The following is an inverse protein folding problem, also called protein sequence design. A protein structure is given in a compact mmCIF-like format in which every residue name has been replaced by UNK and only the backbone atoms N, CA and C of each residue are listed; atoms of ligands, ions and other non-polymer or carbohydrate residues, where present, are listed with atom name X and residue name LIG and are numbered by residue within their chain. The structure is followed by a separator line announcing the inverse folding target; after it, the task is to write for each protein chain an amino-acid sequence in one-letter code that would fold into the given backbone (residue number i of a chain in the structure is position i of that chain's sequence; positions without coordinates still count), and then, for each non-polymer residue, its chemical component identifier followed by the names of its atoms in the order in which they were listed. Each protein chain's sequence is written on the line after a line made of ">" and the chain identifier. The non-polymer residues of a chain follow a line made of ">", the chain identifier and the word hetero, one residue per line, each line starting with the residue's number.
data_IF_158348748621
#
_entry.id   IF_158348748621
#
_cell.length_a   1.000
_cell.length_b   1.000
_cell.length_c   1.000
_cell.angle_alpha   90.00
_cell.angle_beta   90.00
_cell.angle_gamma   90.00
#
_symmetry.space_group_name_H-M   'P 1'
#
loop_
_entity.id
_entity.type
_entity.pdbx_description
1 polymer ?
#
# COMPACT_ATOMS: atom_id res chain seq x y z
N UNK A 1 43.63 -17.53 35.53
CA UNK A 1 43.70 -17.17 34.40
C UNK A 1 42.35 -16.74 34.17
N UNK A 2 41.52 -15.98 34.03
CA UNK A 2 40.16 -15.32 34.19
C UNK A 2 39.78 -15.80 32.41
N UNK A 3 38.94 -16.60 32.24
CA UNK A 3 38.30 -16.89 31.01
C UNK A 3 37.59 -15.47 30.86
N UNK A 4 37.97 -14.64 29.95
CA UNK A 4 37.06 -13.91 28.99
C UNK A 4 35.50 -14.09 28.21
N UNK A 5 34.88 -13.69 28.76
CA UNK A 5 33.63 -14.05 27.92
C UNK A 5 33.32 -13.79 26.57
N UNK A 6 33.23 -14.73 25.50
CA UNK A 6 33.23 -13.97 24.24
C UNK A 6 31.66 -13.03 23.87
N UNK A 7 32.09 -11.92 24.02
CA UNK A 7 30.76 -10.70 23.35
C UNK A 7 30.85 -11.57 21.81
N UNK A 8 30.33 -12.51 21.63
CA UNK A 8 29.10 -11.99 20.45
C UNK A 8 28.49 -10.99 20.02
N UNK A 9 29.43 -9.80 19.28
CA UNK A 9 28.72 -8.50 18.93
C UNK A 9 27.95 -9.29 17.08
N UNK A 10 26.92 -9.65 17.90
CA UNK A 10 26.03 -9.79 16.72
C UNK A 10 25.84 -8.36 15.75
N UNK A 11 26.53 -8.55 14.42
CA UNK A 11 26.61 -8.04 13.34
C UNK A 11 24.93 -7.85 13.22
N UNK A 12 24.05 -6.78 14.29
CA UNK A 12 22.43 -6.52 13.17
C UNK A 12 22.79 -5.51 12.09
N UNK A 13 22.54 -6.83 11.12
CA UNK A 13 22.43 -6.13 9.75
C UNK A 13 21.36 -4.46 9.58
N UNK A 14 21.57 -3.37 8.65
CA UNK A 14 20.87 -2.97 8.53
C UNK A 14 19.38 -2.79 8.65
N UNK A 15 18.86 -4.14 7.70
CA UNK A 15 17.57 -4.67 7.88
C UNK A 15 17.15 -4.78 8.88
N UNK A 16 17.56 -5.07 9.90
CA UNK A 16 16.81 -5.44 11.49
C UNK A 16 16.51 -4.11 12.07
N UNK A 17 17.07 -2.68 11.82
CA UNK A 17 16.96 -1.43 12.11
C UNK A 17 15.64 -1.13 11.55
N UNK A 18 15.19 -1.35 10.21
CA UNK A 18 14.01 -1.55 9.62
C UNK A 18 13.31 -2.71 9.80
N UNK A 19 12.26 -2.15 10.53
CA UNK A 19 11.30 -3.71 11.02
C UNK A 19 10.77 -4.06 9.42
N UNK A 20 10.42 -5.37 9.52
CA UNK A 20 9.84 -5.91 8.49
C UNK A 20 8.48 -4.80 7.57
N UNK A 21 8.35 -3.74 7.60
CA UNK A 21 8.04 -2.68 6.69
C UNK A 21 8.92 -2.19 5.78
N UNK A 22 9.96 -2.31 5.82
CA UNK A 22 11.30 -1.76 4.49
C UNK A 22 10.77 -2.67 3.05
N UNK A 23 10.02 -3.43 2.72
CA UNK A 23 9.34 -4.24 1.39
C UNK A 23 8.29 -3.44 1.50
N UNK A 24 7.19 -3.42 2.09
CA UNK A 24 5.71 -2.58 1.67
C UNK A 24 5.38 -2.22 2.92
N UNK A 25 5.15 -0.94 3.03
CA UNK A 25 4.83 -0.18 3.80
C UNK A 25 3.16 -0.10 4.29
N UNK A 26 2.40 -0.66 2.86
CA UNK A 26 1.17 -1.22 3.13
C UNK A 26 0.74 -2.01 4.26
N UNK A 27 1.66 -2.91 4.17
CA UNK A 27 1.74 -4.27 5.28
C UNK A 27 0.95 -3.85 7.15
N UNK A 28 1.16 -2.64 6.93
CA UNK A 28 1.18 -2.23 8.32
C UNK A 28 0.64 -0.86 8.57
N UNK A 29 0.11 -0.15 7.16
CA UNK A 29 -0.57 1.30 7.46
C UNK A 29 -1.95 0.74 7.08
N UNK A 30 -2.32 1.12 6.31
CA UNK A 30 -3.90 0.78 6.16
C UNK A 30 -4.32 2.00 5.91
N UNK A 31 -3.65 3.04 5.82
CA UNK A 31 -4.01 4.75 5.53
C UNK A 31 -5.16 5.12 4.47
N UNK A 32 -4.71 4.54 3.31
CA UNK A 32 -5.61 5.16 2.38
C UNK A 32 -6.65 3.76 2.13
N UNK A 33 -6.64 3.06 2.66
CA UNK A 33 -7.95 1.98 2.78
C UNK A 33 -9.21 2.55 3.88
N UNK A 34 -8.69 3.88 4.85
CA UNK A 34 -9.34 4.09 5.78
C UNK A 34 -9.74 5.59 5.59
N UNK A 35 -9.09 6.42 4.57
CA UNK A 35 -9.45 7.90 4.26
C UNK A 35 -9.89 7.93 2.87
N UNK A 36 -9.52 7.40 1.63
CA UNK A 36 -9.91 8.02 0.31
C UNK A 36 -11.39 7.02 0.30
N UNK A 37 -12.68 7.83 -0.69
CA UNK A 37 -13.38 7.06 -1.13
C UNK A 37 -13.55 6.49 -2.51
N UNK A 38 -13.44 5.16 -2.60
CA UNK A 38 -12.43 3.93 -3.54
C UNK A 38 -13.57 3.80 -4.84
N UNK A 39 -13.84 5.20 -5.69
CA UNK A 39 -14.80 4.93 -6.47
C UNK A 39 -14.21 4.78 -7.90
N UNK A 40 -14.96 3.56 -8.59
CA UNK A 40 -14.60 2.88 -9.34
C UNK A 40 -15.81 2.66 -10.83
N UNK A 41 -15.33 2.32 -11.97
CA UNK A 41 -16.05 2.10 -13.29
C UNK A 41 -17.22 1.00 -12.08
N UNK A 42 -18.58 0.92 -12.97
CA UNK A 42 -19.18 -0.45 -12.36
C UNK A 42 -18.84 -1.67 -12.83
N UNK A 43 -17.95 -1.59 -14.75
CA UNK A 43 -17.50 -3.02 -15.07
C UNK A 43 -16.65 -3.54 -14.24
N UNK A 44 -16.00 -2.75 -13.34
CA UNK A 44 -14.85 -3.35 -13.08
C UNK A 44 -15.39 -4.33 -11.49
N UNK A 45 -16.76 -4.66 -11.35
CA UNK A 45 -17.81 -4.79 -10.54
C UNK A 45 -17.54 -6.61 -11.28
N UNK A 46 -16.95 -7.99 -10.77
CA UNK A 46 -17.75 -8.80 -11.29
C UNK A 46 -19.50 -9.63 -11.21
N UNK A 47 -18.92 -9.82 -12.02
CA UNK A 47 -20.25 -10.24 -12.72
C UNK A 47 -20.75 -10.72 -14.38
N UNK A 48 -21.97 -10.79 -14.97
CA UNK A 48 -21.75 -11.65 -16.06
C UNK A 48 -21.01 -11.18 -17.28
N UNK A 49 -20.42 -9.38 -17.25
CA UNK A 49 -20.03 -9.08 -18.66
C UNK A 49 -18.39 -8.77 -18.09
N UNK A 50 -18.40 -9.63 -17.04
CA UNK A 50 -16.81 -9.41 -16.47
C UNK A 50 -16.76 -8.70 -15.21
N UNK A 51 -15.13 -8.05 -15.09
CA UNK A 51 -14.83 -7.80 -13.59
C UNK A 51 -14.17 -8.39 -12.94
N UNK A 52 -14.00 -8.16 -11.76
CA UNK A 52 -13.32 -8.94 -10.74
C UNK A 52 -13.52 -8.53 -9.51
N UNK A 53 -13.90 -7.50 -8.89
CA UNK A 53 -14.53 -6.81 -7.51
C UNK A 53 -15.37 -7.59 -6.84
N UNK A 54 -15.84 -8.17 -5.73
CA UNK A 54 -17.24 -8.66 -5.14
C UNK A 54 -17.96 -7.49 -5.43
N UNK A 55 -19.16 -8.39 -5.78
CA UNK A 55 -20.11 -7.35 -5.42
C UNK A 55 -20.76 -6.81 -4.02
N UNK A 56 -21.11 -7.80 -3.67
CA UNK A 56 -21.54 -7.86 -1.92
C UNK A 56 -20.16 -6.51 -1.17
N UNK A 57 -19.02 -6.14 -1.63
CA UNK A 57 -18.04 -5.07 -1.28
C UNK A 57 -18.35 -3.81 -1.94
N UNK A 58 -19.06 -3.66 -2.93
CA UNK A 58 -19.33 -2.17 -3.14
C UNK A 58 -20.65 -1.37 -2.95
N UNK A 59 -21.06 -0.36 -3.08
CA UNK A 59 -22.04 0.42 -3.47
C UNK A 59 -22.42 1.36 -4.05
N UNK A 60 -23.02 1.90 -5.05
CA UNK A 60 -23.58 2.57 -6.10
C UNK A 60 -23.80 4.15 -5.58
N UNK A 61 -22.85 5.16 -6.49
CA UNK A 61 -22.82 5.95 -6.39
C UNK A 61 -23.60 6.58 -7.68
N UNK A 62 -23.39 6.36 -8.83
CA UNK A 62 -24.47 6.61 -9.73
C UNK A 62 -24.41 5.48 -11.01
N UNK A 63 -25.32 6.03 -12.11
CA UNK A 63 -25.32 4.52 -12.85
C UNK A 63 -24.07 3.84 -12.91
N UNK A 64 -22.59 4.91 -13.62
CA UNK A 64 -21.54 4.25 -14.11
C UNK A 64 -20.74 4.31 -13.12
N UNK A 65 -20.72 4.34 -11.72
CA UNK A 65 -19.73 4.52 -10.87
C UNK A 65 -20.44 3.81 -9.48
N UNK A 66 -19.74 2.88 -8.51
CA UNK A 66 -19.56 1.85 -7.75
C UNK A 66 -18.41 2.75 -6.95
N UNK A 67 -18.26 2.64 -5.51
CA UNK A 67 -17.45 2.20 -4.71
C UNK A 67 -17.51 1.30 -4.15
N UNK A 68 -16.00 0.93 -3.30
CA UNK A 68 -15.65 0.48 -2.18
C UNK A 68 -16.65 0.70 -0.76
N UNK A 69 -17.64 -0.31 -0.27
CA UNK A 69 -18.15 -0.21 0.88
C UNK A 69 -17.62 0.47 2.37
N UNK A 70 -18.29 0.90 3.13
CA UNK A 70 -17.70 2.02 4.02
C UNK A 70 -16.81 3.32 3.35
N UNK A 71 -16.86 3.32 2.65
CA UNK A 71 -16.22 4.45 1.74
C UNK A 71 -16.82 5.60 0.95
N UNK A 72 -17.94 5.62 1.49
CA UNK A 72 -18.93 5.97 0.71
C UNK A 72 -18.90 7.49 0.41
N UNK A 73 -18.41 8.31 1.74
CA UNK A 73 -18.21 9.86 2.10
C UNK A 73 -17.13 10.15 1.91
N UNK A 74 -15.85 9.19 1.85
CA UNK A 74 -14.34 9.47 2.36
C UNK A 74 -14.26 9.44 4.03
N UNK A 75 -12.90 9.25 4.29
CA UNK A 75 -12.55 9.59 5.74
C UNK A 75 -13.01 8.09 6.45
N UNK A 76 -14.07 6.85 6.05
CA UNK A 76 -14.39 6.00 6.06
C UNK A 76 -13.19 4.59 5.49
N UNK A 77 -13.67 3.48 6.61
CA UNK A 77 -12.83 2.51 6.40
C UNK A 77 -13.62 1.39 5.36
N UNK A 78 -12.40 0.72 4.80
CA UNK A 78 -12.83 0.07 3.35
C UNK A 78 -13.31 -1.41 4.06
N UNK A 79 -14.00 -1.86 3.64
CA UNK A 79 -14.88 -3.03 4.25
C UNK A 79 -13.95 -4.28 3.81
N UNK A 80 -12.98 -4.15 2.86
CA UNK A 80 -12.17 -4.94 2.20
C UNK A 80 -10.65 -5.23 3.73
N UNK A 81 -10.48 -4.17 4.23
CA UNK A 81 -9.63 -3.90 4.95
C UNK A 81 -9.71 -4.99 6.05
N UNK A 82 -8.66 -5.95 6.73
CA UNK A 82 -8.88 -6.64 7.97
C UNK A 82 -6.74 -6.34 8.43
N UNK A 83 -6.99 -6.12 9.92
CA UNK A 83 -6.00 -6.07 11.03
C UNK A 83 -6.52 -4.53 11.49
N UNK A 84 -5.76 -4.12 12.19
CA UNK A 84 -5.65 -2.82 12.51
C UNK A 84 -4.74 -2.06 11.76
N UNK A 85 -5.08 -0.24 11.49
CA UNK A 85 -4.40 0.76 11.14
C UNK A 85 -3.11 1.18 11.94
N UNK A 86 -1.93 1.24 11.48
CA UNK A 86 -0.39 1.27 11.75
C UNK A 86 -0.20 -0.20 12.55
N UNK A 87 -0.74 -1.18 12.87
CA UNK A 87 -0.05 -2.78 13.69
C UNK A 87 -0.23 -3.68 11.56
N UNK A 88 0.71 -4.12 12.06
CA UNK A 88 1.75 -4.87 11.41
C UNK A 88 0.20 -5.75 10.84
N UNK A 89 0.78 -6.91 9.50
CA UNK A 89 -0.38 -7.56 9.21
C UNK A 89 -1.45 -6.89 8.80
N UNK A 90 -1.90 -5.48 8.78
CA UNK A 90 -2.87 -4.88 7.81
C UNK A 90 -2.99 -5.50 6.35
N UNK A 91 -3.92 -6.08 6.13
CA UNK A 91 -3.88 -6.09 4.69
C UNK A 91 -5.00 -5.86 3.75
N UNK A 92 -5.71 -5.88 2.44
CA UNK A 92 -6.77 -6.26 1.59
C UNK A 92 -6.97 -7.72 1.54
N UNK A 93 -8.42 -8.26 1.78
CA UNK A 93 -8.63 -9.77 1.69
C UNK A 93 -9.35 -9.58 0.46
N UNK A 94 -9.17 -8.66 -0.81
CA UNK A 94 -9.26 -9.21 -1.82
C UNK A 94 -8.24 -8.40 -2.61
N UNK A 95 -7.06 -8.43 -2.34
CA UNK A 95 -5.65 -7.83 -3.17
C UNK A 95 -5.43 -8.33 -4.83
N UNK A 96 -5.98 -9.21 -4.95
CA UNK A 96 -5.83 -9.48 -6.35
C UNK A 96 -6.61 -9.40 -7.48
N UNK A 97 -7.85 -8.81 -6.30
CA UNK A 97 -9.39 -8.68 -7.35
C UNK A 97 -9.54 -7.03 -7.14
N UNK A 98 -8.59 -6.55 -6.55
CA UNK A 98 -8.56 -4.84 -6.38
C UNK A 98 -8.91 -4.12 -7.21
N UNK A 99 -10.44 -2.87 -7.35
CA UNK A 99 -10.41 -2.31 -8.43
C UNK A 99 -8.87 -1.08 -8.63
N UNK A 100 -9.58 -1.10 -10.13
CA UNK A 100 -8.22 0.35 -10.56
C UNK A 100 -7.40 1.24 -9.80
N UNK A 101 -8.92 2.34 -9.28
CA UNK A 101 -7.99 3.08 -8.43
C UNK A 101 -6.86 2.57 -7.14
N UNK A 102 -7.36 1.12 -6.36
CA UNK A 102 -6.42 0.82 -5.44
C UNK A 102 -5.04 0.04 -6.27
N UNK A 103 -5.02 -0.22 -7.37
CA UNK A 103 -3.98 -0.78 -8.22
C UNK A 103 -2.98 0.55 -8.52
N UNK A 104 -3.36 1.76 -8.98
CA UNK A 104 -2.64 2.45 -9.65
C UNK A 104 -2.38 3.61 -8.16
N UNK A 105 -2.72 3.20 -6.74
CA UNK A 105 -1.87 4.13 -5.76
C UNK A 105 -0.45 3.79 -5.64
N UNK A 106 0.15 4.62 -6.11
CA UNK A 106 1.74 4.37 -5.89
C UNK A 106 2.03 4.98 -4.37
N UNK A 107 3.21 3.76 -3.54
CA UNK A 107 4.22 4.48 -2.16
C UNK A 107 4.73 5.69 -2.58
N UNK A 108 5.90 5.21 -3.67
CA UNK A 108 7.05 6.45 -3.99
C UNK A 108 6.21 6.75 -5.87
N UNK A 109 6.97 7.75 -5.68
CA UNK A 109 6.91 8.77 -7.58
C UNK A 109 8.09 8.17 -8.51
N UNK A 110 7.95 8.01 -9.09
CA UNK A 110 8.37 7.98 -10.59
C UNK A 110 10.21 7.81 -10.36
N UNK A 111 10.52 8.67 -9.72
CA UNK A 111 11.62 9.35 -9.48
C UNK A 111 12.65 9.15 -7.84
N UNK A 112 11.45 7.87 -7.35
CA UNK A 112 11.86 6.89 -5.84
C UNK A 112 11.69 8.15 -4.65
N UNK A 113 11.33 9.65 -4.69
CA UNK A 113 10.43 10.08 -3.91
C UNK A 113 9.35 9.56 -3.35
N UNK A 114 8.65 9.95 -2.21
CA UNK A 114 7.56 9.44 -1.30
C UNK A 114 6.22 10.28 -2.06
N UNK A 115 5.40 9.78 -2.35
CA UNK A 115 3.92 10.15 -2.71
C UNK A 115 3.59 11.11 -1.64
N UNK A 116 3.14 12.18 -1.68
CA UNK A 116 2.79 13.10 -0.63
C UNK A 116 1.76 12.86 -0.21
N UNK A 117 0.40 12.06 -0.85
CA UNK A 117 -0.47 11.63 -0.49
C UNK A 117 -0.34 10.76 0.79
N UNK A 118 0.30 9.92 0.05
CA UNK A 118 0.50 8.99 0.98
C UNK A 118 1.61 9.13 2.53
N UNK A 119 2.39 10.25 2.34
CA UNK A 119 2.97 10.68 3.30
C UNK A 119 1.79 11.21 4.38
N UNK A 120 1.10 12.17 3.51
CA UNK A 120 0.00 12.94 4.41
C UNK A 120 -0.72 12.13 5.32
N UNK A 121 -1.48 11.04 4.38
CA UNK A 121 -2.57 9.98 4.84
C UNK A 121 -1.45 9.13 6.49
N UNK A 122 -0.52 8.65 6.00
CA UNK A 122 0.25 8.53 7.00
C UNK A 122 0.74 9.16 8.55
N UNK A 123 0.82 10.62 8.63
CA UNK A 123 0.77 11.17 9.23
C UNK A 123 -0.75 11.72 10.19
N UNK A 124 -1.70 11.41 9.17
CA UNK A 124 -2.86 11.56 9.48
C UNK A 124 -3.26 10.75 11.07
N UNK A 125 -2.17 9.83 11.38
CA UNK A 125 -2.44 8.16 11.50
C UNK A 125 -1.33 8.33 12.62
N UNK A 126 -0.24 9.28 13.01
CA UNK A 126 0.46 9.38 13.76
C UNK A 126 1.79 8.56 13.19
N UNK A 127 1.85 7.78 12.18
CA UNK A 127 2.69 7.26 11.70
C UNK A 127 4.04 7.43 11.41
N UNK A 128 4.90 7.43 11.30
CA UNK A 128 6.70 8.00 10.83
C UNK A 128 6.47 7.95 9.74
N UNK A 129 7.08 8.96 9.16
CA UNK A 129 7.35 9.02 7.25
C UNK A 129 8.24 8.45 6.95
N UNK A 130 7.84 8.24 5.61
CA UNK A 130 8.20 7.07 4.73
C UNK A 130 9.82 7.53 4.33
N UNK A 131 10.64 6.87 4.05
CA UNK A 131 12.11 7.32 3.73
C UNK A 131 11.57 7.02 1.94
N UNK A 132 12.03 8.27 1.01
CA UNK A 132 12.91 7.78 -0.61
C UNK A 132 13.24 6.39 -0.69
N UNK A 133 12.45 5.59 -1.81
CA UNK A 133 12.39 4.37 -2.11
C UNK A 133 14.30 4.45 -2.31
N UNK A 134 15.19 3.76 -1.96
CA UNK A 134 16.53 3.57 -2.57
C UNK A 134 16.71 3.15 -3.37
N UNK A 135 18.19 3.63 -4.48
CA UNK A 135 18.43 3.42 -6.35
C UNK A 135 18.94 2.05 -5.94
N UNK A 136 18.15 1.61 -6.86
CA UNK A 136 18.25 0.22 -7.30
C UNK A 136 19.63 -0.57 -7.54
N UNK A 137 20.65 0.14 -7.23
CA UNK A 137 22.05 -0.39 -7.05
C UNK A 137 22.31 -1.33 -8.06
N UNK A 138 21.41 -2.89 -7.81
CA UNK A 138 21.51 -3.84 -8.54
C UNK A 138 20.57 -4.54 -9.51
N UNK A 139 19.70 -3.39 -9.47
CA UNK A 139 18.70 -4.07 -11.02
C UNK A 139 18.50 -3.24 -12.27
N UNK A 140 19.30 -4.55 -13.07
CA UNK A 140 19.95 -4.51 -14.42
C UNK A 140 18.97 -4.06 -15.20
N UNK A 141 17.11 -3.87 -15.04
CA UNK A 141 16.12 -3.04 -15.18
C UNK A 141 15.52 -2.11 -15.03
N UNK A 142 16.11 -1.94 -13.65
CA UNK A 142 14.97 -1.01 -12.75
C UNK A 142 14.25 -1.52 -12.81
N UNK A 143 13.14 -0.58 -11.99
CA UNK A 143 11.46 -1.01 -12.24
C UNK A 143 11.14 -0.37 -13.51
N UNK A 144 11.11 -1.14 -14.32
CA UNK A 144 10.48 -0.59 -15.97
C UNK A 144 8.94 -1.01 -15.64
N UNK A 145 8.42 -0.05 -15.08
CA UNK A 145 6.39 -0.41 -14.80
C UNK A 145 6.11 0.03 -16.81
N UNK A 146 5.18 -0.93 -17.19
CA UNK A 146 5.44 -1.34 -18.89
C UNK A 146 4.69 0.26 -19.51
N UNK A 147 4.04 1.35 -18.87
CA UNK A 147 3.74 2.87 -19.00
C UNK A 147 4.71 3.93 -18.24
N UNK A 148 5.73 3.66 -18.44
CA UNK A 148 6.74 4.66 -17.64
C UNK A 148 8.00 5.55 -18.71
N UNK A 149 7.54 6.34 -19.31
CA UNK A 149 8.65 6.53 -20.72
C UNK A 149 10.11 7.24 -20.02
N UNK A 150 11.15 6.85 -20.05
CA UNK A 150 12.66 6.87 -19.36
C UNK A 150 12.35 8.05 -19.41
N UNK A 151 13.21 9.30 -18.55
CA UNK A 151 13.50 10.45 -18.21
C UNK A 151 14.50 10.59 -19.32
N UNK A 152 14.02 11.73 -20.44
CA UNK A 152 15.16 12.41 -21.14
C UNK A 152 15.88 13.15 -21.19
#
# INVERSE_FOLDING_TARGET
>A
MPRLPSYSVDLVSPATLGGHDAANPCLSCGACCAHFRVSFYCGEVAGENGGTVPVDLVRPISPLRVCMAGTEQGGGRCVALRGELGQPGIHCAIYLQRPTPCREFEVWQPDGSVNPDCQRLRAALGLPPLAPRPDAENDPQGPVHPHQPAAA
#
